data_IF_787571774466
#
_entry.id   IF_787571774466
#
_cell.length_a   1.000
_cell.length_b   1.000
_cell.length_c   1.000
_cell.angle_alpha   90.00
_cell.angle_beta   90.00
_cell.angle_gamma   90.00
#
_symmetry.space_group_name_H-M   'P 1'
#
loop_
_entity.id
_entity.type
_entity.pdbx_description
1 polymer ?
#
# COMPACT_ATOMS: atom_id res chain seq x y z
N UNK A 1 25.74 52.37 -53.34
CA UNK A 1 26.90 51.86 -52.25
C UNK A 1 27.37 50.63 -52.48
N UNK A 2 28.67 50.36 -52.76
CA UNK A 2 30.11 49.61 -52.37
C UNK A 2 29.56 47.94 -51.83
N UNK A 3 30.74 47.16 -52.04
CA UNK A 3 30.58 45.54 -52.61
C UNK A 3 30.71 44.71 -51.39
N UNK A 4 31.17 43.12 -51.32
CA UNK A 4 31.92 42.77 -51.67
C UNK A 4 32.03 41.11 -51.78
N UNK A 5 32.37 40.54 -52.67
CA UNK A 5 32.71 38.70 -52.45
C UNK A 5 33.29 38.26 -51.48
N UNK A 6 33.06 36.78 -51.34
CA UNK A 6 33.92 35.99 -51.31
C UNK A 6 33.81 34.33 -51.49
N UNK A 7 34.30 33.77 -51.95
CA UNK A 7 34.66 32.07 -51.97
C UNK A 7 35.10 32.09 -51.04
N UNK A 8 35.10 30.32 -50.46
CA UNK A 8 36.09 29.84 -50.37
C UNK A 8 35.42 28.20 -50.59
N UNK A 9 36.23 27.22 -51.13
CA UNK A 9 35.69 25.99 -51.26
C UNK A 9 37.08 25.07 -50.35
N UNK A 10 37.00 23.84 -50.11
CA UNK A 10 37.76 22.64 -49.63
C UNK A 10 37.92 22.55 -48.39
N UNK A 11 38.00 21.45 -47.77
CA UNK A 11 38.64 20.10 -47.64
C UNK A 11 37.87 18.71 -47.49
N UNK A 12 38.74 17.68 -48.02
CA UNK A 12 38.17 16.60 -47.96
C UNK A 12 38.29 15.68 -46.38
N UNK A 13 37.39 14.98 -46.20
CA UNK A 13 37.90 13.67 -45.82
C UNK A 13 37.46 11.67 -45.94
N UNK A 14 37.81 11.16 -46.73
CA UNK A 14 37.42 10.06 -46.96
C UNK A 14 38.25 9.29 -46.01
N UNK A 15 37.48 8.07 -45.66
CA UNK A 15 38.45 6.51 -44.82
C UNK A 15 37.00 5.99 -43.94
N UNK A 16 37.71 4.68 -44.73
CA UNK A 16 37.18 3.54 -45.07
C UNK A 16 36.56 2.94 -43.11
N UNK A 17 36.67 1.84 -43.33
CA UNK A 17 36.02 0.87 -42.49
C UNK A 17 35.07 0.37 -41.60
N UNK A 18 34.37 -0.77 -41.64
CA UNK A 18 33.16 -0.67 -40.66
C UNK A 18 32.45 -2.22 -40.81
N UNK A 19 33.14 -3.31 -41.37
CA UNK A 19 32.70 -4.79 -41.84
C UNK A 19 31.86 -5.20 -40.53
N UNK A 20 30.45 -5.56 -41.52
CA UNK A 20 29.65 -6.55 -41.04
C UNK A 20 29.19 -7.93 -41.52
N UNK A 21 30.34 -9.05 -41.71
CA UNK A 21 30.30 -10.11 -41.92
C UNK A 21 28.67 -10.77 -43.01
N UNK A 22 28.97 -11.20 -43.32
CA UNK A 22 28.33 -12.51 -44.14
C UNK A 22 28.39 -13.62 -43.24
N UNK A 23 27.03 -13.44 -42.57
CA UNK A 23 26.21 -14.95 -42.42
C UNK A 23 25.52 -15.53 -43.16
N UNK A 24 25.08 -17.02 -43.47
CA UNK A 24 23.99 -17.42 -43.42
C UNK A 24 22.57 -17.90 -44.55
N UNK A 25 23.70 -18.30 -45.78
CA UNK A 25 23.11 -18.95 -47.17
C UNK A 25 21.84 -19.75 -46.10
N UNK A 26 20.79 -19.39 -45.79
CA UNK A 26 19.61 -20.08 -45.33
C UNK A 26 19.21 -21.02 -46.40
N UNK A 27 19.19 -22.63 -46.34
CA UNK A 27 19.11 -23.47 -47.40
C UNK A 27 17.26 -23.50 -47.58
N UNK A 28 17.52 -24.22 -48.37
CA UNK A 28 15.87 -23.59 -49.23
C UNK A 28 14.90 -24.17 -48.40
N UNK A 29 14.45 -23.09 -48.50
CA UNK A 29 12.39 -23.21 -47.96
C UNK A 29 11.74 -22.61 -48.70
N UNK A 30 10.89 -23.42 -49.25
CA UNK A 30 9.54 -23.08 -50.08
C UNK A 30 9.19 -21.76 -50.58
N UNK A 31 9.70 -21.02 -51.55
CA UNK A 31 9.41 -19.30 -51.67
C UNK A 31 7.65 -19.48 -51.42
N UNK A 32 7.20 -19.26 -50.37
CA UNK A 32 5.95 -18.77 -49.56
C UNK A 32 5.71 -17.88 -50.60
N UNK A 33 4.37 -17.85 -51.16
CA UNK A 33 3.84 -16.74 -51.73
C UNK A 33 3.54 -15.85 -51.43
N UNK A 34 4.06 -14.47 -51.27
CA UNK A 34 3.14 -13.36 -50.70
C UNK A 34 1.86 -13.51 -50.90
N UNK A 35 1.35 -13.51 -49.41
CA UNK A 35 -0.03 -13.66 -49.52
C UNK A 35 -0.66 -12.03 -49.79
N UNK A 36 -1.93 -12.28 -50.96
CA UNK A 36 -1.92 -11.11 -51.65
C UNK A 36 -2.72 -10.14 -50.54
N UNK A 37 -2.30 -8.58 -50.48
CA UNK A 37 -3.10 -7.68 -49.58
C UNK A 37 -3.85 -6.62 -50.10
N UNK A 38 -5.45 -6.73 -50.25
CA UNK A 38 -6.28 -5.52 -50.21
C UNK A 38 -5.57 -4.44 -50.52
N UNK A 39 -5.28 -3.84 -51.37
CA UNK A 39 -4.77 -2.50 -52.29
C UNK A 39 -5.72 -1.22 -51.21
N UNK A 40 -7.02 -1.91 -50.64
CA UNK A 40 -8.38 -0.72 -49.68
C UNK A 40 -7.81 -1.08 -47.90
N UNK A 41 -6.51 -2.11 -48.36
CA UNK A 41 -6.74 -2.37 -46.55
C UNK A 41 -5.91 -1.41 -46.14
N UNK A 42 -6.60 -0.67 -45.11
CA UNK A 42 -5.99 0.87 -44.77
C UNK A 42 -5.25 0.33 -43.31
N UNK A 43 -3.62 0.04 -43.04
CA UNK A 43 -3.18 -0.29 -41.89
C UNK A 43 -3.75 1.14 -41.19
N UNK A 44 -3.57 0.54 -40.17
CA UNK A 44 -3.76 1.47 -39.25
C UNK A 44 -2.58 1.78 -38.35
N UNK A 45 -1.78 2.73 -39.19
CA UNK A 45 -0.41 3.17 -38.84
C UNK A 45 -0.03 3.72 -40.56
N UNK A 46 1.21 4.10 -40.18
CA UNK A 46 1.91 4.52 -41.50
C UNK A 46 3.27 4.00 -41.25
N UNK A 47 3.64 2.73 -41.79
CA UNK A 47 4.69 2.00 -41.56
C UNK A 47 6.19 2.85 -41.85
N UNK A 48 6.27 4.20 -42.33
CA UNK A 48 7.07 4.77 -42.33
C UNK A 48 7.45 6.04 -41.07
N UNK A 49 6.92 6.41 -40.19
CA UNK A 49 6.54 6.89 -38.99
C UNK A 49 6.47 6.71 -37.98
N UNK A 50 6.09 5.09 -37.55
CA UNK A 50 5.43 4.69 -36.49
C UNK A 50 4.29 5.12 -35.65
N UNK A 51 3.93 5.97 -36.04
CA UNK A 51 2.01 6.31 -35.96
C UNK A 51 1.61 5.24 -35.97
N UNK A 52 1.26 3.89 -35.40
CA UNK A 52 0.47 2.65 -35.36
C UNK A 52 0.58 1.74 -34.60
N UNK A 53 0.36 0.77 -34.27
CA UNK A 53 0.51 0.00 -32.90
C UNK A 53 1.54 0.11 -32.05
N UNK A 54 2.67 0.78 -32.30
CA UNK A 54 4.03 1.38 -31.63
C UNK A 54 2.66 2.96 -30.57
N UNK A 55 2.67 3.82 -31.41
CA UNK A 55 2.00 4.81 -30.92
C UNK A 55 0.61 4.53 -30.40
N UNK A 56 -0.39 3.35 -30.33
CA UNK A 56 -1.24 2.67 -29.50
C UNK A 56 -0.81 2.37 -27.72
N UNK A 57 0.35 1.59 -28.35
CA UNK A 57 0.87 0.68 -27.36
C UNK A 57 2.03 2.26 -26.35
N UNK A 58 2.32 3.28 -26.74
CA UNK A 58 2.67 4.06 -25.97
C UNK A 58 1.53 5.23 -25.26
N UNK A 59 0.27 4.91 -25.98
CA UNK A 59 -0.78 5.83 -25.33
C UNK A 59 -1.42 5.04 -24.33
N UNK A 60 -1.75 3.66 -24.54
CA UNK A 60 -1.87 2.84 -23.19
C UNK A 60 -1.19 2.60 -22.14
N UNK A 61 0.53 2.75 -22.55
CA UNK A 61 1.25 2.71 -21.23
C UNK A 61 1.21 3.75 -20.48
N UNK A 62 0.85 5.05 -20.74
CA UNK A 62 0.95 6.73 -20.53
C UNK A 62 -0.48 6.76 -19.54
N UNK A 63 -1.75 5.99 -20.43
CA UNK A 63 -2.76 5.75 -19.50
C UNK A 63 -2.65 5.28 -18.39
N UNK A 64 -2.18 3.91 -18.48
CA UNK A 64 -2.17 2.92 -17.05
C UNK A 64 -0.75 3.52 -16.36
N UNK A 65 0.25 4.30 -16.56
CA UNK A 65 0.83 5.28 -15.63
C UNK A 65 0.46 6.53 -15.15
N UNK A 66 -0.75 7.07 -15.93
CA UNK A 66 -1.42 8.20 -15.40
C UNK A 66 -2.23 8.09 -14.27
N UNK A 67 -3.39 6.61 -14.83
CA UNK A 67 -4.14 5.87 -13.81
C UNK A 67 -3.33 5.52 -12.60
N UNK A 68 -1.94 4.85 -12.63
CA UNK A 68 -1.27 4.81 -11.67
C UNK A 68 -0.85 5.60 -10.41
N UNK A 69 -0.63 6.73 -10.88
CA UNK A 69 -0.39 8.64 -10.33
C UNK A 69 -1.64 8.80 -9.43
N UNK A 70 -2.90 8.97 -10.81
CA UNK A 70 -4.01 9.21 -10.07
C UNK A 70 -4.60 8.45 -8.85
N UNK A 71 -4.57 7.33 -9.00
CA UNK A 71 -4.62 6.72 -7.81
C UNK A 71 -3.63 6.73 -6.58
N UNK A 72 -2.65 6.92 -6.68
CA UNK A 72 -1.73 7.68 -5.89
C UNK A 72 -1.78 8.61 -5.01
N UNK A 73 -1.87 9.83 -5.90
CA UNK A 73 -2.72 10.95 -5.84
C UNK A 73 -4.12 11.15 -4.51
N UNK A 74 -5.43 9.98 -5.22
CA UNK A 74 -6.31 9.76 -4.18
C UNK A 74 -5.46 9.42 -3.18
N UNK A 75 -4.77 8.08 -2.90
CA UNK A 75 -4.63 7.58 -1.76
C UNK A 75 -3.83 8.39 -0.76
N UNK A 76 -2.97 9.32 -1.02
CA UNK A 76 -2.03 10.18 -0.82
C UNK A 76 -2.52 11.67 -1.03
N UNK A 77 -3.88 12.35 -0.44
CA UNK A 77 -4.19 13.45 -0.77
C UNK A 77 -2.74 14.13 -0.32
N UNK A 78 -2.38 15.13 -0.75
CA UNK A 78 -1.07 16.59 -0.31
C UNK A 78 -1.97 17.49 -0.16
N UNK A 79 -2.54 17.37 1.64
CA UNK A 79 -3.09 18.85 1.70
C UNK A 79 -1.87 19.69 1.37
N UNK A 80 -2.43 20.51 0.55
CA UNK A 80 -2.21 21.66 0.46
C UNK A 80 -2.68 22.75 1.13
N UNK A 81 -2.32 22.41 2.62
CA UNK A 81 -2.62 23.31 4.06
C UNK A 81 -2.16 24.66 3.54
N UNK A 82 -2.93 24.95 2.63
CA UNK A 82 -2.71 26.53 2.76
C UNK A 82 -2.29 27.88 3.97
N UNK A 83 -3.34 27.18 4.92
CA UNK A 83 -3.03 27.53 6.42
C UNK A 83 -2.97 26.32 7.29
N UNK A 84 -1.70 26.87 7.86
CA UNK A 84 -1.77 26.10 9.33
C UNK A 84 -2.39 26.38 10.12
N UNK A 85 -3.10 26.39 10.21
CA UNK A 85 -4.50 26.40 11.50
C UNK A 85 -3.69 26.10 12.74
N UNK A 86 -2.90 26.44 13.39
CA UNK A 86 -2.35 26.28 14.79
C UNK A 86 -3.21 26.97 15.69
N UNK A 87 -4.61 26.43 15.88
CA UNK A 87 -5.72 26.92 16.50
C UNK A 87 -5.34 27.20 18.05
N UNK A 88 -5.34 27.86 18.87
CA UNK A 88 -4.70 27.78 19.98
C UNK A 88 -5.42 26.60 21.20
N UNK A 89 -4.12 25.87 21.85
CA UNK A 89 -4.69 24.49 22.52
C UNK A 89 -5.92 24.64 22.92
N UNK A 90 -6.76 25.69 23.73
CA UNK A 90 -7.12 25.40 25.06
C UNK A 90 -9.15 25.38 24.04
N UNK A 91 -8.94 25.88 22.59
CA UNK A 91 -9.99 25.56 22.10
C UNK A 91 -9.86 24.25 21.09
N UNK A 92 -9.16 23.72 20.51
CA UNK A 92 -8.49 22.25 20.38
C UNK A 92 -9.77 21.15 20.21
N UNK A 93 -10.33 21.15 21.74
CA UNK A 93 -11.25 20.35 22.11
C UNK A 93 -12.70 20.91 21.20
N UNK A 94 -13.24 21.52 21.22
CA UNK A 94 -14.56 22.19 20.69
C UNK A 94 -14.59 22.07 19.56
N UNK A 95 -13.53 22.02 18.57
CA UNK A 95 -13.32 22.13 17.45
C UNK A 95 -12.98 20.53 17.11
N UNK A 96 -12.39 19.99 17.50
CA UNK A 96 -12.72 18.41 17.09
C UNK A 96 -13.91 17.32 17.60
N UNK A 97 -14.64 17.92 18.68
CA UNK A 97 -15.98 17.63 18.93
C UNK A 97 -16.56 17.57 18.14
N UNK A 98 -16.71 18.87 17.42
CA UNK A 98 -17.95 19.40 16.04
C UNK A 98 -16.95 18.61 14.93
N UNK A 99 -16.16 18.39 14.89
CA UNK A 99 -15.57 17.76 13.45
C UNK A 99 -16.39 16.04 13.99
N UNK A 100 -16.38 15.29 15.12
CA UNK A 100 -16.66 14.01 15.32
C UNK A 100 -18.25 14.10 15.50
N UNK A 101 -19.37 14.98 15.89
CA UNK A 101 -20.30 15.25 15.46
C UNK A 101 -20.39 14.93 14.01
N UNK A 102 -20.12 15.70 13.26
CA UNK A 102 -20.10 16.11 11.44
C UNK A 102 -20.00 14.63 11.31
N UNK A 103 -19.20 13.59 11.60
CA UNK A 103 -18.58 12.57 10.99
C UNK A 103 -19.33 11.49 11.53
N UNK A 104 -20.18 11.46 12.67
CA UNK A 104 -21.00 11.04 13.45
C UNK A 104 -22.27 10.97 12.45
N UNK A 105 -22.89 11.88 12.33
CA UNK A 105 -24.06 12.51 11.72
C UNK A 105 -23.84 11.95 9.82
N UNK A 106 -22.92 12.04 9.21
CA UNK A 106 -22.83 11.87 7.90
C UNK A 106 -22.69 10.41 7.62
N UNK A 107 -21.91 9.18 9.12
CA UNK A 107 -22.16 7.78 9.25
C UNK A 107 -23.87 7.51 9.41
N UNK A 108 -24.56 8.50 10.10
CA UNK A 108 -25.75 7.98 10.43
C UNK A 108 -26.60 8.21 9.20
N UNK A 109 -26.30 9.24 8.53
CA UNK A 109 -26.94 9.98 6.89
C UNK A 109 -26.56 8.58 6.30
N UNK A 110 -25.56 7.80 6.22
CA UNK A 110 -24.88 7.16 5.27
C UNK A 110 -26.03 5.60 5.82
N UNK A 111 -26.00 5.57 6.55
CA UNK A 111 -26.73 3.90 7.41
C UNK A 111 -28.00 4.15 6.95
N UNK A 112 -28.67 5.38 6.69
CA UNK A 112 -30.23 5.67 6.88
C UNK A 112 -30.58 5.58 5.55
N UNK A 113 -29.58 6.42 4.16
CA UNK A 113 -29.91 6.04 3.03
C UNK A 113 -29.46 4.69 2.60
N UNK A 114 -29.02 4.05 2.91
CA UNK A 114 -28.76 2.74 2.89
C UNK A 114 -29.99 1.86 3.15
N UNK A 115 -30.42 1.78 4.39
CA UNK A 115 -31.87 0.99 5.12
C UNK A 115 -32.78 2.02 3.71
N UNK A 116 -33.01 3.15 3.84
CA UNK A 116 -34.07 3.26 2.86
C UNK A 116 -34.06 2.76 1.12
N UNK A 117 -32.89 2.12 1.05
CA UNK A 117 -32.43 1.68 0.07
C UNK A 117 -33.01 0.13 0.12
N UNK A 118 -32.83 -0.67 1.05
CA UNK A 118 -33.27 -1.89 1.71
C UNK A 118 -34.61 -1.70 2.06
N UNK A 119 -34.88 -0.71 1.84
CA UNK A 119 -36.61 -0.85 2.74
C UNK A 119 -37.54 -0.58 1.37
N UNK A 120 -37.02 -0.11 0.08
CA UNK A 120 -37.17 0.61 -1.42
C UNK A 120 -37.39 -1.06 -2.11
N UNK A 121 -36.59 -1.85 -1.47
CA UNK A 121 -36.62 -3.00 -2.15
C UNK A 121 -37.31 -3.99 -1.70
N UNK A 122 -37.91 -4.02 -0.50
CA UNK A 122 -38.99 -4.43 0.42
C UNK A 122 -40.09 -4.21 -0.10
N UNK A 123 -40.70 -3.01 -0.56
CA UNK A 123 -41.90 -2.51 -0.47
C UNK A 123 -42.20 -2.87 -2.26
N UNK A 124 -41.84 -3.08 -3.03
CA UNK A 124 -42.24 -3.54 -4.36
C UNK A 124 -42.50 -5.48 -4.78
N UNK A 125 -42.88 -5.68 -3.37
CA UNK A 125 -43.56 -7.14 -3.29
C UNK A 125 -44.44 -7.67 -2.59
N UNK A 126 -45.06 -6.49 -2.04
CA UNK A 126 -46.17 -6.64 -0.86
C UNK A 126 -47.56 -5.85 -1.54
N UNK A 127 -48.03 -5.95 -2.58
CA UNK A 127 -49.56 -5.45 -2.81
C UNK A 127 -50.33 -6.67 -3.59
N UNK A 128 -50.78 -7.57 -2.78
CA UNK A 128 -51.89 -8.17 -3.23
C UNK A 128 -52.67 -9.01 -1.71
N UNK A 129 -53.78 -8.88 -1.49
CA UNK A 129 -54.59 -9.71 -0.50
C UNK A 129 -54.59 -8.92 1.18
N UNK A 130 -55.85 -9.03 0.99
CA UNK A 130 -56.27 -8.68 2.61
C UNK A 130 -56.96 -10.09 3.83
N UNK A 131 -57.01 -9.56 4.81
CA UNK A 131 -57.65 -10.35 5.56
C UNK A 131 -56.96 -11.76 6.26
N UNK A 132 -56.45 -11.64 7.62
CA UNK A 132 -57.58 -12.22 8.47
C UNK A 132 -56.31 -11.68 10.34
N UNK A 133 -57.34 -12.02 11.10
CA UNK A 133 -56.88 -11.00 12.27
C UNK A 133 -56.33 -11.78 13.66
N UNK A 134 -55.37 -11.39 14.34
CA UNK A 134 -55.41 -11.45 15.78
C UNK A 134 -54.55 -12.95 16.51
N UNK A 135 -53.80 -13.10 16.98
CA UNK A 135 -52.84 -13.51 18.33
C UNK A 135 -51.56 -12.68 18.76
N UNK A 136 -51.92 -11.48 19.87
CA UNK A 136 -51.33 -11.10 20.61
C UNK A 136 -50.81 -12.37 21.59
N UNK A 137 -49.51 -12.48 22.13
CA UNK A 137 -48.51 -13.59 23.29
C UNK A 137 -47.46 -12.28 23.43
N UNK A 138 -47.51 -11.67 23.94
CA UNK A 138 -46.24 -11.34 24.96
C UNK A 138 -46.17 -11.92 26.07
N UNK A 139 -44.76 -12.55 25.82
CA UNK A 139 -44.51 -13.68 27.36
C UNK A 139 -42.91 -14.11 26.99
N UNK A 140 -41.91 -13.51 27.16
CA UNK A 140 -41.60 -13.73 29.21
C UNK A 140 -41.02 -15.24 29.52
N UNK A 141 -39.88 -15.35 29.70
CA UNK A 141 -39.23 -16.63 29.83
C UNK A 141 -38.77 -17.60 28.91
N UNK A 142 -37.71 -18.14 28.93
CA UNK A 142 -36.88 -18.73 30.14
C UNK A 142 -35.67 -18.95 30.01
N UNK A 143 -34.06 -19.62 30.42
CA UNK A 143 -33.08 -19.99 30.02
C UNK A 143 -33.24 -21.53 29.88
N UNK A 144 -32.53 -21.98 28.42
CA UNK A 144 -31.76 -23.09 28.76
C UNK A 144 -30.19 -23.13 28.57
N UNK A 145 -29.80 -22.72 29.31
CA UNK A 145 -28.56 -23.10 29.17
C UNK A 145 -28.32 -24.42 28.19
N UNK A 146 -27.57 -24.48 27.33
CA UNK A 146 -27.28 -25.99 26.76
C UNK A 146 -25.48 -25.84 26.27
N UNK A 147 -24.69 -26.31 27.23
CA UNK A 147 -23.15 -26.28 26.73
C UNK A 147 -23.32 -26.97 25.35
N UNK A 148 -23.06 -26.17 24.14
CA UNK A 148 -21.90 -26.20 23.36
C UNK A 148 -20.57 -26.66 23.57
N UNK A 149 -20.45 -28.11 23.73
CA UNK A 149 -19.04 -28.88 24.16
C UNK A 149 -18.23 -28.36 23.00
N UNK A 150 -16.95 -28.24 23.39
CA UNK A 150 -15.88 -28.89 22.57
C UNK A 150 -16.03 -30.09 21.78
N UNK A 151 -15.61 -30.42 20.36
CA UNK A 151 -15.17 -31.90 20.18
C UNK A 151 -14.20 -31.52 20.60
N UNK A 152 -13.99 -32.24 21.74
CA UNK A 152 -12.82 -32.91 21.94
C UNK A 152 -12.28 -34.33 21.16
N UNK A 153 -11.35 -34.40 20.43
CA UNK A 153 -11.00 -35.83 19.46
C UNK A 153 -11.13 -37.23 20.58
N UNK A 154 -11.81 -37.74 20.62
CA UNK A 154 -12.40 -39.06 20.96
C UNK A 154 -10.98 -39.38 20.38
N UNK A 155 -10.38 -39.80 21.19
CA UNK A 155 -9.22 -41.07 21.03
C UNK A 155 -10.08 -42.60 20.86
N UNK A 156 -10.77 -42.55 19.47
CA UNK A 156 -11.27 -44.21 19.35
C UNK A 156 -10.36 -44.69 18.92
N UNK A 157 -9.70 -45.78 19.66
CA UNK A 157 -9.43 -46.64 19.74
C UNK A 157 -9.86 -48.12 19.01
N UNK A 158 -10.14 -47.75 17.96
CA UNK A 158 -10.33 -49.25 16.98
C UNK A 158 -9.42 -49.31 16.07
N UNK A 159 -8.74 -50.92 16.47
CA UNK A 159 -7.61 -51.65 15.59
C UNK A 159 -7.51 -51.19 14.17
N UNK A 160 -6.84 -50.08 13.85
CA UNK A 160 -7.02 -49.52 12.49
C UNK A 160 -5.61 -50.57 11.73
N UNK A 161 -6.19 -51.66 10.77
CA UNK A 161 -5.39 -52.34 10.23
C UNK A 161 -4.55 -50.91 9.51
N UNK A 162 -2.55 -51.08 9.80
CA UNK A 162 -2.08 -50.93 9.28
C UNK A 162 -1.89 -49.96 7.79
N UNK A 163 -2.73 -48.69 8.36
CA UNK A 163 -3.14 -48.09 6.89
C UNK A 163 -1.64 -47.51 5.94
N UNK A 164 -1.75 -48.44 4.84
CA UNK A 164 -0.40 -48.57 3.61
C UNK A 164 -0.33 -46.65 3.47
N UNK A 165 1.16 -46.91 3.47
CA UNK A 165 2.07 -45.46 3.31
C UNK A 165 0.95 -44.42 2.35
N UNK A 166 0.79 -44.97 1.07
CA UNK A 166 -0.47 -44.92 0.34
C UNK A 166 -1.21 -43.93 0.69
N UNK A 167 -2.17 -44.28 1.41
CA UNK A 167 -3.48 -44.50 1.98
C UNK A 167 -3.18 -42.96 3.19
N UNK A 168 -2.57 -42.78 3.82
CA UNK A 168 -1.77 -41.76 4.67
C UNK A 168 -1.22 -40.88 3.97
N UNK A 169 -0.93 -40.52 2.83
CA UNK A 169 -0.51 -39.50 2.39
C UNK A 169 -1.56 -39.22 1.55
N UNK A 170 -2.83 -39.79 1.27
CA UNK A 170 -3.50 -39.18 0.71
C UNK A 170 -5.08 -38.67 1.21
N UNK A 171 -5.15 -39.01 2.73
CA UNK A 171 -5.94 -38.32 4.16
C UNK A 171 -5.06 -37.19 4.38
N UNK A 172 -3.47 -37.23 4.69
CA UNK A 172 -3.04 -36.04 4.67
C UNK A 172 -2.76 -35.26 3.69
N UNK A 173 -3.16 -34.91 2.10
CA UNK A 173 -3.29 -33.97 1.25
C UNK A 173 -4.21 -33.15 1.86
N UNK A 174 -4.40 -31.90 1.85
CA UNK A 174 -5.20 -30.74 2.03
C UNK A 174 -6.15 -30.09 1.03
N UNK A 175 -6.69 -29.73 0.92
CA UNK A 175 -7.49 -29.83 -0.31
C UNK A 175 -7.53 -28.64 -0.73
N UNK A 176 -7.61 -27.93 -2.17
CA UNK A 176 -6.99 -26.78 -2.91
C UNK A 176 -7.74 -26.06 -1.64
N UNK A 177 -8.63 -25.50 -1.35
CA UNK A 177 -9.86 -24.97 -0.12
C UNK A 177 -9.05 -24.20 1.02
N UNK A 178 -8.91 -25.86 1.44
CA UNK A 178 -8.10 -25.92 2.58
C UNK A 178 -7.06 -24.84 3.02
N UNK A 179 -6.12 -25.22 1.86
CA UNK A 179 -4.92 -24.60 1.46
C UNK A 179 -4.81 -22.37 1.48
N UNK A 180 -6.04 -22.47 0.30
CA UNK A 180 -6.61 -21.10 -0.21
C UNK A 180 -6.65 -20.42 1.85
N UNK A 181 -7.81 -21.12 2.54
CA UNK A 181 -7.90 -20.67 3.97
C UNK A 181 -6.64 -20.53 4.86
N UNK A 182 -6.04 -21.58 4.65
CA UNK A 182 -4.79 -21.59 5.80
C UNK A 182 -3.80 -20.18 4.88
N UNK A 183 -3.48 -19.96 3.87
CA UNK A 183 -2.82 -19.17 3.32
C UNK A 183 -3.27 -17.29 3.52
N UNK A 184 -4.69 -17.49 3.64
CA UNK A 184 -5.24 -16.22 3.86
C UNK A 184 -4.67 -15.85 5.54
N UNK A 185 -4.96 -17.04 6.14
CA UNK A 185 -4.70 -16.67 7.71
C UNK A 185 -3.02 -16.31 7.97
N UNK A 186 -2.27 -16.78 7.02
CA UNK A 186 -0.97 -16.96 6.80
C UNK A 186 -0.55 -15.17 7.09
N UNK A 187 -1.11 -14.84 5.54
CA UNK A 187 -1.41 -13.53 5.37
C UNK A 187 -1.76 -12.65 6.50
N UNK A 188 -2.61 -12.76 7.22
CA UNK A 188 -3.51 -12.14 8.18
C UNK A 188 -2.29 -12.12 9.51
N UNK A 189 -1.06 -12.88 9.48
CA UNK A 189 -0.46 -13.17 10.48
C UNK A 189 0.52 -12.34 10.07
N UNK A 190 1.33 -12.65 9.29
CA UNK A 190 2.12 -12.03 8.80
C UNK A 190 1.94 -10.54 8.64
N UNK A 191 0.72 -9.99 8.34
CA UNK A 191 0.52 -8.21 9.05
C UNK A 191 0.63 -8.10 9.99
N UNK A 192 -0.20 -8.78 11.14
CA UNK A 192 -0.39 -8.75 12.43
C UNK A 192 1.19 -8.14 12.86
N UNK A 193 2.17 -9.43 12.93
CA UNK A 193 3.44 -9.39 12.95
C UNK A 193 4.13 -7.94 12.27
N UNK A 194 4.37 -7.77 11.24
CA UNK A 194 5.19 -6.52 10.88
C UNK A 194 4.50 -5.40 11.34
N UNK A 195 3.24 -5.26 11.78
CA UNK A 195 2.72 -3.82 12.41
C UNK A 195 3.24 -4.13 13.84
N UNK A 196 3.08 -5.39 14.43
CA UNK A 196 3.82 -5.45 15.77
C UNK A 196 5.40 -4.92 15.86
N UNK A 197 6.43 -5.79 14.56
CA UNK A 197 7.29 -5.38 14.61
C UNK A 197 7.83 -3.31 14.59
N UNK A 198 6.47 -3.00 14.03
CA UNK A 198 6.87 -2.08 13.28
C UNK A 198 6.52 -0.71 14.82
N UNK A 199 5.41 -1.12 15.20
CA UNK A 199 5.08 -0.43 16.74
C UNK A 199 6.46 -0.06 17.80
N UNK A 200 7.28 -1.35 18.04
CA UNK A 200 8.19 -1.81 18.56
C UNK A 200 9.20 -0.99 17.94
N UNK A 201 9.86 -0.88 16.87
CA UNK A 201 10.62 -0.21 16.50
C UNK A 201 10.30 1.71 16.49
N UNK A 202 8.96 1.75 16.00
CA UNK A 202 8.46 3.09 16.47
C UNK A 202 8.78 3.60 18.04
N UNK A 203 8.36 2.85 18.85
CA UNK A 203 8.44 3.16 20.52
C UNK A 203 10.43 3.31 20.66
N UNK A 204 11.30 2.22 20.45
CA UNK A 204 12.66 2.22 20.34
C UNK A 204 12.96 3.53 19.89
N UNK A 205 12.52 4.09 18.47
CA UNK A 205 13.10 5.23 18.02
C UNK A 205 12.80 6.44 18.62
N UNK A 206 11.74 6.36 19.30
CA UNK A 206 10.84 7.71 20.23
C UNK A 206 11.69 7.53 21.28
N UNK A 207 12.15 6.75 21.97
CA UNK A 207 12.71 6.57 22.98
C UNK A 207 14.11 6.93 23.07
N UNK A 208 14.71 6.39 22.38
CA UNK A 208 16.10 6.54 21.61
C UNK A 208 16.53 8.14 21.49
N UNK A 209 15.39 9.09 20.74
CA UNK A 209 15.58 10.24 20.62
C UNK A 209 14.78 11.15 21.62
N UNK A 210 14.57 10.51 22.54
CA UNK A 210 14.09 11.49 23.81
C UNK A 210 15.03 11.01 24.98
N UNK A 211 15.78 10.01 24.72
CA UNK A 211 16.67 10.24 25.50
C UNK A 211 18.03 11.00 24.83
N UNK A 212 18.08 10.90 23.79
CA UNK A 212 18.93 11.92 23.33
C UNK A 212 18.82 13.22 23.94
N UNK A 213 17.55 13.57 23.08
CA UNK A 213 16.93 15.10 24.03
C UNK A 213 17.21 15.60 25.40
N UNK A 214 17.02 14.65 26.28
CA UNK A 214 17.09 14.64 27.82
C UNK A 214 18.63 14.56 28.03
N UNK A 215 19.62 13.63 27.35
CA UNK A 215 20.85 13.62 27.79
C UNK A 215 21.17 15.36 27.11
N UNK A 216 20.93 16.02 26.08
CA UNK A 216 21.03 17.23 25.49
C UNK A 216 21.15 18.24 26.71
N UNK A 217 19.66 18.24 26.75
CA UNK A 217 19.01 19.17 27.62
C UNK A 217 20.06 19.21 29.14
N UNK A 218 20.48 17.94 29.27
CA UNK A 218 21.07 17.88 31.01
C UNK A 218 22.83 17.99 30.85
N UNK A 219 23.24 17.90 29.94
CA UNK A 219 24.42 18.10 29.38
C UNK A 219 24.95 19.88 29.54
N UNK A 220 23.61 20.06 28.57
CA UNK A 220 23.45 21.62 28.67
C UNK A 220 23.23 22.52 29.50
N UNK A 221 22.45 21.91 30.68
CA UNK A 221 22.05 22.91 31.51
C UNK A 221 23.75 22.33 32.27
N UNK A 222 24.04 21.33 32.53
CA UNK A 222 25.50 21.27 33.39
C UNK A 222 25.92 22.34 33.33
N UNK A 223 26.78 22.06 31.81
CA UNK A 223 27.28 22.80 31.11
C UNK A 223 27.35 24.61 31.19
N UNK A 224 26.44 24.85 31.20
CA UNK A 224 25.53 26.18 31.27
C UNK A 224 26.01 26.97 32.56
N UNK A 225 26.11 26.04 33.92
CA UNK A 225 26.01 26.70 35.07
C UNK A 225 26.75 27.68 35.10
N UNK A 226 26.72 28.66 35.70
CA UNK A 226 27.34 30.23 36.72
C UNK A 226 27.26 30.40 37.33
N UNK A 227 28.65 30.92 38.58
CA UNK A 227 29.00 31.34 39.49
C UNK A 227 28.17 32.49 39.90
N UNK A 228 27.88 32.73 41.18
CA UNK A 228 27.02 33.94 41.95
C UNK A 228 27.78 35.16 40.68
N UNK A 229 28.90 35.43 40.37
CA UNK A 229 28.99 36.06 39.65
C UNK A 229 29.38 36.11 38.21
N UNK A 230 28.30 35.50 37.59
CA UNK A 230 28.00 35.42 36.27
C UNK A 230 29.47 34.27 35.55
N UNK A 231 29.93 34.40 35.74
CA UNK A 231 31.21 33.55 35.64
C UNK A 231 31.42 31.92 35.05
N UNK A 232 31.27 31.36 34.66
CA UNK A 232 31.15 30.01 34.09
C UNK A 232 31.69 28.89 34.86
N UNK A 233 30.99 27.87 35.03
CA UNK A 233 31.65 27.12 36.26
C UNK A 233 32.68 26.37 35.82
N UNK A 234 34.22 26.45 36.16
CA UNK A 234 34.84 25.19 34.93
C UNK A 234 34.91 23.98 35.74
N UNK A 235 34.93 24.14 37.40
CA UNK A 235 34.88 22.66 37.86
C UNK A 235 33.85 21.88 37.28
N UNK A 236 32.87 22.15 37.07
CA UNK A 236 31.45 21.28 36.78
C UNK A 236 31.94 20.95 35.08
N UNK A 237 32.72 21.79 34.45
CA UNK A 237 32.29 21.80 33.47
C UNK A 237 34.54 20.42 32.91
N UNK A 238 35.02 20.56 34.03
CA UNK A 238 36.38 19.71 34.10
C UNK A 238 35.69 17.99 34.40
N UNK A 239 34.57 18.21 35.67
CA UNK A 239 34.19 16.97 35.76
C UNK A 239 33.56 15.99 34.44
N UNK A 240 32.52 17.17 33.86
CA UNK A 240 32.12 16.33 32.88
C UNK A 240 33.52 15.57 31.77
N UNK A 241 34.42 16.67 31.49
CA UNK A 241 35.20 16.41 30.48
C UNK A 241 36.21 15.04 31.27
N UNK A 242 36.44 15.02 32.50
CA UNK A 242 37.00 13.47 33.15
C UNK A 242 35.75 12.33 33.04
N UNK A 243 34.68 12.70 33.19
CA UNK A 243 33.91 11.66 32.90
C UNK A 243 33.45 11.37 31.29
N UNK A 244 33.79 11.97 30.74
CA UNK A 244 33.73 11.32 29.23
C UNK A 244 35.06 11.02 28.87
N UNK A 245 35.68 11.22 29.12
CA UNK A 245 37.38 10.44 28.85
C UNK A 245 37.17 9.38 29.72
N UNK A 246 37.31 8.61 31.01
CA UNK A 246 37.13 7.54 31.39
C UNK A 246 36.12 6.36 31.10
N UNK A 247 34.70 7.89 30.44
CA UNK A 247 33.85 6.53 29.85
C UNK A 247 34.00 6.14 28.30
N UNK A 248 35.00 6.66 27.98
CA UNK A 248 35.55 6.59 26.50
C UNK A 248 36.09 5.26 26.29
N UNK A 249 36.75 4.99 27.36
CA UNK A 249 37.57 3.33 27.61
C UNK A 249 37.00 2.84 28.04
N UNK A 250 35.66 2.49 27.73
CA UNK A 250 35.05 0.96 28.47
C UNK A 250 33.82 0.65 27.27
#
# INVERSE_FOLDING_TARGET
MAPTNQKRKNDKAQIKDGNFRKEGKASGGVNKKKKWIPHNKIFEGSIKEGQGFAFKKKEKIRHEYNKLLRRERKKNPKANVAYKEEYPEHLKHLYLAEAEQLRKQAWENRVNRSKLRMRGQMKDGTENNADVPGTDLTGGSELTDSASGNPEPTTSEQESFPISNRMRKKIQRKTSYQKTKEEFENIQEKRRLKKEAYLKNKQQREEAIHRYKQKKVETFRLLSQKTKKGQPNLNVQMEYLLQKIQGADK
#
